data_IF_946945684001
#
_entry.id   IF_946945684001
#
_cell.length_a   1.000
_cell.length_b   1.000
_cell.length_c   1.000
_cell.angle_alpha   90.00
_cell.angle_beta   90.00
_cell.angle_gamma   90.00
#
_symmetry.space_group_name_H-M   'P 1'
#
loop_
_entity.id
_entity.type
_entity.pdbx_description
1 polymer ?
#
# COMPACT_ATOMS: atom_id res chain seq x y z
N UNK A 1 51.94 10.26 6.73
CA UNK A 1 51.41 10.11 4.90
C UNK A 1 49.68 10.52 6.16
N UNK A 2 49.60 11.43 4.62
CA UNK A 2 47.87 12.39 5.41
C UNK A 2 47.04 11.45 4.52
N UNK A 3 45.87 11.10 5.39
CA UNK A 3 44.71 10.47 4.88
C UNK A 3 43.99 11.61 4.12
N UNK A 4 43.93 11.64 2.55
CA UNK A 4 43.60 11.70 1.80
C UNK A 4 41.81 12.35 1.76
N UNK A 5 41.90 13.46 1.56
CA UNK A 5 40.43 13.92 1.52
C UNK A 5 39.37 12.91 1.36
N UNK A 6 39.46 12.67 0.36
CA UNK A 6 39.06 11.20 -0.18
C UNK A 6 38.27 10.37 0.71
N UNK A 7 39.61 9.47 1.23
CA UNK A 7 39.48 8.82 2.47
C UNK A 7 38.86 9.58 3.93
N UNK A 8 38.77 10.54 4.04
CA UNK A 8 37.66 11.55 5.09
C UNK A 8 35.88 11.37 4.90
N UNK A 9 36.41 11.61 3.65
CA UNK A 9 35.18 11.64 2.98
C UNK A 9 34.25 10.28 3.15
N UNK A 10 34.72 9.12 2.39
CA UNK A 10 34.61 7.70 2.82
C UNK A 10 34.14 7.49 3.97
N UNK A 11 35.03 7.89 5.33
CA UNK A 11 34.64 7.38 7.01
C UNK A 11 33.20 8.65 7.52
N UNK A 12 33.04 9.16 6.84
CA UNK A 12 31.53 10.14 6.79
C UNK A 12 30.42 9.87 5.96
N UNK A 13 30.57 9.08 5.38
CA UNK A 13 29.22 8.43 4.42
C UNK A 13 28.73 7.37 4.89
N UNK A 14 27.30 7.58 5.93
CA UNK A 14 26.16 6.74 6.09
C UNK A 14 26.34 5.23 5.24
N UNK A 15 26.88 3.95 5.78
CA UNK A 15 26.97 3.10 5.11
C UNK A 15 25.07 2.39 5.02
N UNK A 16 24.25 2.97 5.85
CA UNK A 16 22.88 2.56 5.52
C UNK A 16 21.85 3.88 5.28
N UNK A 17 22.65 4.39 4.18
CA UNK A 17 21.99 5.54 3.52
C UNK A 17 20.84 5.24 2.40
N UNK A 18 19.85 4.76 2.85
CA UNK A 18 18.67 4.55 2.06
C UNK A 18 18.88 4.99 0.33
N UNK A 19 19.16 6.22 0.30
CA UNK A 19 19.78 6.93 -1.18
C UNK A 19 20.35 6.06 -2.02
N UNK A 20 21.34 5.07 -1.20
CA UNK A 20 22.18 4.39 -2.33
C UNK A 20 21.76 2.96 -2.74
N UNK A 21 20.89 2.89 -2.10
CA UNK A 21 19.88 1.30 -2.50
C UNK A 21 18.92 1.85 -4.27
N UNK A 22 19.59 0.94 -5.41
CA UNK A 22 19.10 1.53 -6.27
C UNK A 22 17.20 1.26 -6.06
N UNK A 23 16.82 1.41 -7.17
CA UNK A 23 15.23 2.00 -6.89
C UNK A 23 14.52 0.43 -6.94
N UNK A 24 14.98 -0.20 -8.09
CA UNK A 24 14.13 -1.56 -8.16
C UNK A 24 14.33 -2.93 -7.05
N UNK A 25 14.80 -2.18 -5.69
CA UNK A 25 15.04 -2.98 -4.55
C UNK A 25 13.91 -2.36 -3.61
N UNK A 26 13.66 -0.85 -3.40
CA UNK A 26 13.04 -0.17 -2.95
C UNK A 26 11.84 -0.54 -3.70
N UNK A 27 11.09 -0.89 -4.68
CA UNK A 27 9.64 -0.77 -5.24
C UNK A 27 9.92 -2.51 -4.50
N UNK A 28 10.58 -3.23 -4.39
CA UNK A 28 10.48 -4.71 -4.18
C UNK A 28 10.12 -4.73 -2.76
N UNK A 29 11.02 -4.03 -1.78
CA UNK A 29 10.12 -3.77 -0.38
C UNK A 29 8.77 -3.35 -0.44
N UNK A 30 9.13 -2.03 -1.30
CA UNK A 30 7.52 -1.16 -1.33
C UNK A 30 6.17 -1.91 -1.61
N UNK A 31 6.56 -3.05 -2.67
CA UNK A 31 5.47 -3.67 -2.93
C UNK A 31 4.72 -4.88 -1.48
N UNK A 32 5.67 -5.52 -1.41
CA UNK A 32 5.90 -6.92 -0.38
C UNK A 32 5.70 -5.75 1.13
N UNK A 33 5.89 -4.72 1.80
CA UNK A 33 5.29 -4.73 2.66
C UNK A 33 3.87 -3.51 2.48
N UNK A 34 3.80 -3.28 1.43
CA UNK A 34 2.41 -2.96 1.11
C UNK A 34 1.11 -3.89 1.21
N UNK A 35 1.53 -4.99 0.76
CA UNK A 35 1.23 -6.14 0.51
C UNK A 35 0.66 -7.18 2.70
N UNK A 36 2.15 -6.73 2.53
CA UNK A 36 1.72 -8.10 4.12
C UNK A 36 1.09 -6.79 5.48
N UNK A 37 1.39 -5.33 5.54
CA UNK A 37 0.99 -4.92 6.45
C UNK A 37 0.48 -3.41 6.13
N UNK A 38 0.35 -2.77 5.32
CA UNK A 38 -1.29 -1.73 4.83
C UNK A 38 -2.08 -2.88 4.32
N UNK A 39 -1.91 -4.06 3.43
CA UNK A 39 -3.47 -4.18 3.12
C UNK A 39 -3.79 -5.23 4.27
N UNK A 40 -2.44 -6.31 4.74
CA UNK A 40 -2.86 -7.31 5.26
C UNK A 40 -2.70 -7.35 6.89
N UNK A 41 -2.24 -6.45 7.49
CA UNK A 41 -2.10 -6.34 8.75
C UNK A 41 -2.68 -5.51 10.02
N UNK A 42 -2.67 -4.87 10.55
CA UNK A 42 -3.36 -4.42 11.64
C UNK A 42 -4.30 -3.72 11.59
N UNK A 43 -4.08 -2.92 10.16
CA UNK A 43 -5.50 -1.81 9.81
C UNK A 43 -6.87 -2.61 9.76
N UNK A 44 -6.34 -4.21 8.61
CA UNK A 44 -7.29 -5.05 7.95
C UNK A 44 -7.54 -5.58 9.28
N UNK A 45 -6.86 -6.27 10.10
CA UNK A 45 -7.32 -7.21 11.21
C UNK A 45 -8.36 -6.27 12.64
N UNK A 46 -8.02 -5.15 12.63
CA UNK A 46 -8.59 -4.68 13.46
C UNK A 46 -10.12 -4.04 13.30
N UNK A 47 -9.99 -3.39 12.01
CA UNK A 47 -11.14 -2.95 11.27
C UNK A 47 -11.85 -3.64 11.07
N UNK A 48 -11.82 -5.05 10.65
CA UNK A 48 -12.52 -6.26 10.67
C UNK A 48 -13.47 -6.71 11.73
N UNK A 49 -12.92 -6.09 12.90
CA UNK A 49 -13.46 -6.48 13.94
C UNK A 49 -14.59 -5.20 14.67
N UNK A 50 -14.28 -3.83 14.38
CA UNK A 50 -14.78 -3.11 14.44
C UNK A 50 -16.05 -2.64 13.34
N UNK A 51 -16.15 -3.26 12.39
CA UNK A 51 -16.77 -2.95 11.54
C UNK A 51 -18.05 -4.73 11.43
N UNK A 52 -17.55 -4.84 12.25
CA UNK A 52 -18.36 -6.73 12.59
C UNK A 52 -18.26 -7.54 10.89
N UNK A 53 -16.96 -7.79 10.59
CA UNK A 53 -17.12 -8.96 9.77
C UNK A 53 -16.78 -10.11 10.28
N UNK A 54 -15.53 -9.51 11.15
CA UNK A 54 -15.12 -10.84 12.28
C UNK A 54 -15.28 -10.13 13.23
N UNK A 55 -15.51 -11.67 14.41
CA UNK A 55 -15.22 -11.15 15.49
C UNK A 55 -13.53 -11.57 16.15
N UNK A 56 -13.57 -10.51 17.18
CA UNK A 56 -12.24 -10.70 18.37
C UNK A 56 -12.74 -11.98 19.38
N UNK A 57 -12.46 -12.82 19.24
CA UNK A 57 -12.62 -14.61 20.34
C UNK A 57 -11.26 -14.43 21.39
N UNK A 58 -10.23 -14.24 20.99
CA UNK A 58 -9.01 -13.98 22.37
C UNK A 58 -7.83 -12.71 22.16
N UNK A 59 -7.49 -12.76 23.13
CA UNK A 59 -6.27 -11.95 23.08
C UNK A 59 -6.53 -10.34 22.55
N UNK A 60 -5.74 -9.61 22.44
CA UNK A 60 -6.26 -8.27 22.14
C UNK A 60 -7.16 -7.83 20.66
N UNK A 61 -7.74 -9.27 20.07
CA UNK A 61 -8.83 -8.84 19.19
C UNK A 61 -10.15 -8.75 19.71
N UNK A 62 -10.30 -9.86 21.02
CA UNK A 62 -11.31 -9.90 21.92
C UNK A 62 -11.12 -8.52 22.58
N UNK A 63 -10.48 -7.94 23.24
CA UNK A 63 -10.01 -6.27 23.49
C UNK A 63 -10.73 -5.47 22.78
N UNK A 64 -10.50 -5.56 21.46
CA UNK A 64 -10.88 -4.68 20.62
C UNK A 64 -12.59 -5.20 20.38
N UNK A 65 -12.65 -6.03 20.02
CA UNK A 65 -14.25 -6.87 19.92
C UNK A 65 -15.10 -5.75 21.45
N UNK A 66 -14.81 -6.27 22.81
CA UNK A 66 -15.44 -5.78 23.55
C UNK A 66 -15.06 -3.80 24.43
N UNK A 67 -14.47 -3.32 23.37
CA UNK A 67 -14.25 -2.39 23.44
C UNK A 67 -13.39 -1.73 25.02
N UNK A 68 -12.59 -2.71 25.35
CA UNK A 68 -11.72 -2.76 26.35
C UNK A 68 -10.15 -2.95 26.14
N UNK A 69 -9.40 -1.44 26.83
CA UNK A 69 -8.21 -1.41 26.83
C UNK A 69 -8.01 -0.96 25.31
N UNK A 70 -8.21 0.26 25.04
CA UNK A 70 -8.55 1.34 24.42
C UNK A 70 -7.33 1.46 23.90
N UNK A 71 -6.49 1.32 22.52
CA UNK A 71 -5.58 1.35 22.16
C UNK A 71 -4.27 2.69 22.80
N UNK A 72 -3.77 2.77 23.50
CA UNK A 72 -2.46 3.61 24.00
C UNK A 72 -1.88 3.67 22.74
N UNK A 73 -1.01 4.65 22.95
CA UNK A 73 0.14 5.08 21.58
C UNK A 73 0.78 3.46 21.05
N UNK A 74 1.24 2.50 21.94
CA UNK A 74 1.96 1.59 21.87
C UNK A 74 1.40 0.56 21.34
N UNK A 75 0.04 0.21 20.81
CA UNK A 75 -0.62 -1.26 21.40
C UNK A 75 -1.35 -1.69 20.10
N UNK A 76 -2.57 -0.54 19.05
CA UNK A 76 -3.12 -1.09 17.79
C UNK A 76 -2.55 -1.10 16.91
N UNK A 77 -2.26 0.49 16.33
CA UNK A 77 -1.53 0.83 15.32
C UNK A 77 -0.04 1.25 14.86
N UNK A 78 0.57 1.02 15.99
CA UNK A 78 1.95 1.24 16.13
C UNK A 78 2.52 0.82 15.04
N UNK A 79 2.86 -0.59 14.55
CA UNK A 79 3.25 -1.09 13.47
C UNK A 79 2.86 -0.79 12.32
N UNK A 80 1.24 -0.56 12.01
CA UNK A 80 0.73 -0.12 10.62
C UNK A 80 1.20 1.18 10.62
N UNK A 81 1.26 2.21 11.99
CA UNK A 81 1.94 3.70 11.18
C UNK A 81 3.14 3.52 10.90
N UNK A 82 4.57 3.02 11.46
CA UNK A 82 5.46 2.71 11.46
C UNK A 82 5.67 2.20 10.01
N UNK A 83 4.74 1.52 9.29
CA UNK A 83 5.34 0.77 7.95
C UNK A 83 4.49 1.45 6.78
N UNK A 84 3.57 1.86 7.02
CA UNK A 84 2.81 2.78 6.24
C UNK A 84 3.89 4.20 6.16
N UNK A 85 4.45 4.81 6.76
CA UNK A 85 5.43 5.88 6.38
C UNK A 85 6.32 5.33 6.59
N UNK A 86 7.20 4.07 6.16
CA UNK A 86 8.26 3.77 5.79
C UNK A 86 7.50 3.82 4.56
N UNK A 87 6.72 3.43 3.78
CA UNK A 87 6.15 2.96 2.74
C UNK A 87 5.98 4.23 2.19
N UNK A 88 5.65 5.39 2.40
CA UNK A 88 5.47 6.91 1.63
C UNK A 88 7.05 7.15 1.40
N UNK A 89 8.18 6.44 2.48
CA UNK A 89 9.37 7.12 2.24
C UNK A 89 9.90 6.67 1.40
N UNK A 90 9.84 5.41 0.75
CA UNK A 90 10.20 4.20 0.31
C UNK A 90 10.12 4.53 -1.21
N UNK A 91 8.77 5.18 -1.33
CA UNK A 91 7.87 5.47 -2.18
C UNK A 91 8.67 6.83 -3.08
N UNK A 92 8.25 7.97 -2.49
CA UNK A 92 9.43 9.21 -2.45
C UNK A 92 10.77 9.16 -3.20
N UNK A 93 11.64 8.26 -2.12
CA UNK A 93 13.38 8.02 -2.65
C UNK A 93 12.60 7.92 -3.90
N UNK A 94 12.56 6.31 -4.51
CA UNK A 94 12.35 5.95 -5.80
C UNK A 94 12.10 7.02 -7.22
N UNK A 95 11.02 7.79 -6.53
CA UNK A 95 10.35 8.72 -7.37
C UNK A 95 11.22 10.13 -7.93
N UNK A 96 11.87 10.33 -6.51
CA UNK A 96 12.98 11.23 -6.44
C UNK A 96 14.24 10.54 -7.53
N UNK A 97 15.01 9.34 -7.60
CA UNK A 97 15.69 8.59 -8.01
C UNK A 97 15.67 8.73 -9.66
N UNK A 98 14.32 8.34 -9.98
CA UNK A 98 13.56 8.29 -11.55
C UNK A 98 13.62 9.34 -12.10
N UNK A 99 13.17 10.70 -11.16
CA UNK A 99 13.26 12.17 -11.95
C UNK A 99 14.49 12.71 -11.55
N UNK A 100 15.39 12.24 -11.36
CA UNK A 100 16.81 13.19 -10.74
C UNK A 100 17.82 12.37 -10.62
N UNK A 101 18.30 11.21 -10.16
CA UNK A 101 19.49 10.57 -10.61
C UNK A 101 20.27 10.10 -11.71
N UNK A 102 20.92 10.70 -12.32
CA UNK A 102 21.59 9.93 -13.48
C UNK A 102 21.31 8.90 -13.85
N UNK A 103 21.91 8.09 -13.19
CA UNK A 103 22.09 6.45 -13.26
C UNK A 103 20.38 5.64 -13.10
N UNK A 104 19.24 6.36 -12.70
CA UNK A 104 18.21 5.87 -12.71
C UNK A 104 17.09 6.59 -13.61
N UNK A 105 17.43 8.09 -13.94
CA UNK A 105 16.68 8.93 -14.65
C UNK A 105 16.09 8.15 -16.16
N UNK A 106 14.62 8.04 -16.27
CA UNK A 106 14.02 7.79 -17.34
C UNK A 106 13.18 6.85 -17.28
N UNK A 107 13.31 6.21 -16.11
CA UNK A 107 12.93 4.68 -15.71
C UNK A 107 11.17 4.89 -15.36
N UNK A 108 10.67 5.40 -16.17
CA UNK A 108 9.13 5.87 -15.65
C UNK A 108 8.58 5.05 -15.38
N UNK A 109 8.54 3.48 -15.75
CA UNK A 109 7.41 2.26 -15.31
C UNK A 109 7.54 2.14 -14.25
N UNK A 110 9.22 2.23 -13.32
CA UNK A 110 9.85 2.31 -11.84
C UNK A 110 8.98 3.47 -11.16
N UNK A 111 8.92 4.75 -12.17
CA UNK A 111 8.42 5.79 -11.21
C UNK A 111 7.00 6.05 -11.27
N UNK A 112 6.46 5.20 -12.00
CA UNK A 112 4.70 5.41 -12.11
C UNK A 112 4.45 4.09 -11.10
N UNK A 113 5.10 2.87 -10.90
CA UNK A 113 4.72 2.47 -10.03
C UNK A 113 4.67 2.63 -8.71
N UNK A 114 6.05 3.58 -7.77
CA UNK A 114 6.30 3.72 -7.18
C UNK A 114 5.04 5.51 -6.63
N UNK A 115 4.64 6.15 -7.57
CA UNK A 115 3.64 6.89 -7.30
C UNK A 115 2.45 5.98 -7.91
N UNK A 116 1.77 5.04 -7.71
CA UNK A 116 1.10 4.37 -7.05
C UNK A 116 0.48 3.77 -6.20
N UNK A 117 1.87 3.68 -5.80
CA UNK A 117 1.82 2.51 -4.25
C UNK A 117 2.09 4.16 -2.87
N UNK A 118 2.49 4.68 -3.15
CA UNK A 118 2.53 6.39 -2.69
C UNK A 118 1.26 6.22 -3.15
N UNK A 119 0.28 6.64 -3.44
CA UNK A 119 -0.64 7.01 -3.12
C UNK A 119 -1.64 5.70 -2.56
N UNK A 120 -1.76 4.85 -2.53
CA UNK A 120 -2.45 4.04 -1.71
C UNK A 120 -1.83 3.60 -0.41
N UNK A 121 -0.55 4.03 0.01
CA UNK A 121 -0.23 4.53 1.39
C UNK A 121 -0.60 5.37 1.97
N UNK A 122 -0.81 6.47 1.03
CA UNK A 122 -1.24 8.20 1.33
C UNK A 122 -3.05 7.60 1.82
N UNK A 123 -3.47 7.26 0.93
CA UNK A 123 -4.89 7.17 1.39
C UNK A 123 -5.18 6.76 2.42
N UNK A 124 -4.54 5.53 2.57
CA UNK A 124 -4.46 4.55 3.63
C UNK A 124 -4.52 5.59 5.27
N UNK A 125 -3.63 6.21 4.95
CA UNK A 125 -3.14 7.37 6.28
C UNK A 125 -3.96 8.11 6.51
N UNK A 126 -4.80 8.29 5.64
CA UNK A 126 -5.78 9.96 5.48
C UNK A 126 -7.14 9.16 5.76
N UNK A 127 -7.43 7.80 5.47
CA UNK A 127 -8.59 7.29 6.17
C UNK A 127 -8.75 6.74 6.99
N UNK A 128 -7.00 6.40 8.00
CA UNK A 128 -7.16 5.94 9.49
C UNK A 128 -6.98 6.67 9.98
N UNK A 129 -6.49 7.92 9.85
CA UNK A 129 -5.53 8.98 11.25
C UNK A 129 -6.26 10.60 10.33
N UNK A 130 -7.19 10.57 9.34
CA UNK A 130 -7.24 12.01 9.09
C UNK A 130 -6.24 12.83 8.71
N UNK A 131 -6.43 14.31 9.23
CA UNK A 131 -5.30 15.14 9.36
C UNK A 131 -4.17 14.07 9.63
N UNK A 132 -2.85 14.16 9.12
CA UNK A 132 -1.59 13.45 9.27
C UNK A 132 -0.29 14.12 9.08
N UNK A 133 0.98 13.61 9.12
CA UNK A 133 1.89 14.02 8.64
C UNK A 133 1.80 13.51 7.27
N UNK A 134 2.40 14.01 5.95
CA UNK A 134 2.39 13.60 4.28
C UNK A 134 3.44 14.14 3.65
N UNK A 135 2.76 15.11 3.70
CA UNK A 135 4.05 16.13 2.64
C UNK A 135 5.29 16.13 2.84
N UNK A 136 5.45 16.73 4.21
CA UNK A 136 7.02 16.63 4.47
C UNK A 136 7.82 15.45 5.38
N UNK A 137 6.60 14.19 5.17
CA UNK A 137 7.38 13.03 5.55
C UNK A 137 8.57 12.48 4.07
N UNK A 138 9.63 11.73 4.53
CA UNK A 138 9.92 10.86 3.73
C UNK A 138 11.32 11.67 2.73
N UNK A 139 10.85 12.72 3.10
CA UNK A 139 12.12 13.70 2.59
C UNK A 139 13.35 13.88 3.43
N UNK A 140 14.46 13.32 2.12
CA UNK A 140 15.69 13.30 3.09
C UNK A 140 16.58 14.50 2.26
N UNK A 141 18.04 14.44 3.41
CA UNK A 141 19.03 14.99 3.19
C UNK A 141 20.29 14.04 2.47
N UNK A 142 20.81 15.14 1.88
CA UNK A 142 22.08 13.66 0.72
C UNK A 142 22.57 12.81 1.52
N UNK A 143 22.57 13.10 3.14
CA UNK A 143 23.46 12.10 4.09
C UNK A 143 22.51 10.55 4.23
N UNK A 144 20.67 11.00 3.55
CA UNK A 144 19.79 10.05 4.22
C UNK A 144 19.40 10.19 5.62
N UNK A 145 19.56 10.97 6.24
CA UNK A 145 19.02 11.78 7.22
C UNK A 145 17.46 12.43 6.86
N UNK A 146 16.05 12.55 7.93
CA UNK A 146 15.02 13.22 7.42
C UNK A 146 15.16 14.63 7.21
N UNK A 147 14.77 15.41 6.56
CA UNK A 147 15.01 16.75 6.06
C UNK A 147 14.18 17.64 7.24
N UNK A 148 13.02 16.64 7.38
CA UNK A 148 11.90 17.22 8.27
C UNK A 148 12.01 16.58 9.84
N UNK A 149 12.42 16.99 11.03
CA UNK A 149 11.96 16.31 12.34
C UNK A 149 10.90 16.55 12.84
N UNK A 150 10.44 17.08 12.38
CA UNK A 150 8.61 17.64 13.11
C UNK A 150 7.88 17.95 11.74
N UNK A 151 7.59 16.57 10.81
CA UNK A 151 6.89 17.30 9.68
C UNK A 151 4.98 17.84 9.98
N UNK A 152 5.07 18.53 9.48
CA UNK A 152 3.27 19.37 9.48
C UNK A 152 2.56 18.44 9.17
N UNK A 153 1.42 18.87 9.83
CA UNK A 153 0.59 18.21 9.99
C UNK A 153 -0.46 18.25 8.43
N UNK A 154 -0.92 17.57 7.40
CA UNK A 154 -1.76 17.99 6.20
C UNK A 154 -2.77 17.71 6.53
N UNK A 155 -4.13 18.30 6.04
CA UNK A 155 -5.50 18.05 5.89
C UNK A 155 -5.73 16.58 5.12
N UNK A 156 -6.53 15.85 5.49
CA UNK A 156 -7.07 14.85 5.11
C UNK A 156 -7.24 15.22 3.71
N UNK A 157 -8.13 16.41 3.51
CA UNK A 157 -8.17 16.73 1.88
C UNK A 157 -6.80 17.04 1.00
N UNK A 158 -5.86 17.61 1.59
CA UNK A 158 -4.33 18.18 0.54
C UNK A 158 -3.82 16.93 0.45
N UNK A 159 -3.74 15.52 1.52
CA UNK A 159 -3.30 14.42 1.14
C UNK A 159 -4.28 13.47 0.04
N UNK A 160 -5.71 13.82 0.18
CA UNK A 160 -6.22 12.81 -0.68
C UNK A 160 -6.11 14.13 -2.46
N UNK A 161 -5.56 15.08 -2.44
CA UNK A 161 -5.84 16.10 -3.47
C UNK A 161 -4.03 15.64 -3.75
N UNK A 162 -2.98 15.16 -3.38
CA UNK A 162 -1.90 14.80 -3.96
C UNK A 162 -1.61 13.43 -4.24
N UNK A 163 -2.54 12.37 -3.82
CA UNK A 163 -3.34 11.12 -3.68
C UNK A 163 -3.50 11.06 -5.37
N UNK A 164 -4.33 11.41 -5.76
CA UNK A 164 -5.37 12.11 -7.09
C UNK A 164 -4.14 12.42 -8.29
N UNK A 165 -3.40 13.58 -7.84
CA UNK A 165 -2.27 13.92 -8.61
C UNK A 165 -1.00 12.56 -8.57
N UNK A 166 -0.47 11.77 -7.99
CA UNK A 166 0.11 11.38 -7.80
C UNK A 166 -0.24 9.86 -9.04
N UNK A 167 -1.24 9.37 -8.91
CA UNK A 167 -2.37 8.65 -9.44
C UNK A 167 -2.50 8.84 -11.34
N UNK A 168 -2.62 10.50 -11.38
CA UNK A 168 -2.88 11.45 -12.82
C UNK A 168 -1.07 11.52 -13.12
N UNK A 169 -0.49 11.34 -12.76
CA UNK A 169 1.19 11.59 -13.15
C UNK A 169 1.56 10.36 -13.46
N UNK A 170 1.22 9.18 -12.63
CA UNK A 170 0.98 8.30 -12.81
C UNK A 170 0.97 7.41 -14.43
N UNK A 171 -0.28 7.86 -14.41
CA UNK A 171 -1.24 7.32 -15.63
C UNK A 171 -0.51 8.10 -17.21
N UNK A 172 0.14 9.44 -16.82
CA UNK A 172 0.93 9.91 -17.96
C UNK A 172 2.00 9.27 -18.35
N UNK A 173 2.81 8.70 -17.12
CA UNK A 173 3.96 8.07 -17.42
C UNK A 173 4.01 6.39 -18.17
N UNK A 174 3.05 6.19 -18.13
CA UNK A 174 2.46 4.78 -18.30
C UNK A 174 2.08 4.70 -19.79
N UNK A 175 1.84 5.70 -20.40
CA UNK A 175 1.32 6.14 -21.65
C UNK A 175 0.75 5.16 -22.39
N UNK A 176 -0.58 5.25 -22.21
CA UNK A 176 -1.69 3.78 -22.31
C UNK A 176 -0.92 2.83 -22.23
N UNK A 177 -0.06 2.36 -21.18
CA UNK A 177 0.56 1.04 -21.52
C UNK A 177 1.64 0.46 -22.39
N UNK A 178 2.45 1.46 -23.06
CA UNK A 178 3.28 1.48 -24.07
C UNK A 178 4.77 1.80 -23.03
N UNK A 179 4.72 2.25 -21.82
CA UNK A 179 5.92 2.93 -21.75
C UNK A 179 6.82 2.03 -21.16
N UNK A 180 8.27 2.22 -21.24
CA UNK A 180 9.17 0.85 -20.72
C UNK A 180 10.16 2.19 -19.99
N UNK A 181 10.86 1.35 -19.06
CA UNK A 181 11.90 2.08 -18.48
C UNK A 181 13.19 2.20 -19.19
N UNK A 182 13.85 3.34 -19.13
CA UNK A 182 15.01 3.49 -20.15
C UNK A 182 16.63 2.60 -19.74
N UNK A 183 16.04 1.24 -19.08
CA UNK A 183 16.99 0.29 -19.19
C UNK A 183 18.33 0.68 -18.03
N UNK A 184 17.90 1.91 -17.35
CA UNK A 184 19.15 1.98 -15.88
C UNK A 184 19.17 1.53 -15.05
N UNK A 185 20.13 0.96 -14.33
CA UNK A 185 20.48 0.07 -13.30
C UNK A 185 19.06 0.47 -12.19
N UNK A 186 18.31 0.67 -11.88
CA UNK A 186 17.41 1.34 -10.80
C UNK A 186 15.88 0.50 -11.65
N UNK A 187 16.02 0.48 -12.92
CA UNK A 187 14.89 -0.72 -13.53
C UNK A 187 14.16 -1.69 -12.76
N UNK A 188 12.78 -1.74 -12.78
CA UNK A 188 12.30 -2.30 -11.87
C UNK A 188 12.27 -4.04 -12.05
N UNK A 189 11.73 -3.72 -14.05
CA UNK A 189 11.62 -5.35 -14.12
C UNK A 189 11.04 -6.36 -13.56
N UNK A 190 11.25 -7.62 -13.30
CA UNK A 190 11.09 -8.69 -12.56
C UNK A 190 11.00 -8.32 -11.32
N UNK A 191 11.76 -7.55 -10.68
CA UNK A 191 11.75 -6.76 -9.15
C UNK A 191 10.81 -6.20 -8.77
N UNK A 192 9.63 -6.12 -9.82
CA UNK A 192 7.95 -5.98 -9.58
C UNK A 192 7.24 -7.50 -9.15
N UNK A 193 7.56 -7.81 -7.93
CA UNK A 193 6.71 -9.31 -7.29
C UNK A 193 5.10 -9.10 -7.37
N UNK A 194 4.31 -8.18 -8.19
CA UNK A 194 3.30 -7.99 -8.40
C UNK A 194 3.03 -8.42 -10.04
N UNK A 195 3.45 -7.55 -11.09
CA UNK A 195 3.34 -7.58 -12.37
C UNK A 195 4.48 -7.57 -13.00
N UNK A 196 5.86 -8.09 -12.73
CA UNK A 196 6.85 -8.38 -13.40
C UNK A 196 7.56 -9.78 -13.76
N UNK A 197 6.24 -10.56 -13.38
CA UNK A 197 6.62 -12.09 -13.66
C UNK A 197 6.15 -11.78 -15.32
N UNK A 198 5.99 -10.86 -16.14
CA UNK A 198 5.46 -10.57 -17.49
C UNK A 198 5.92 -8.92 -17.97
N UNK A 199 6.95 -8.55 -17.74
CA UNK A 199 7.95 -7.14 -18.51
C UNK A 199 6.84 -6.66 -19.65
N UNK A 200 6.72 -7.14 -20.21
CA UNK A 200 6.09 -6.43 -21.63
C UNK A 200 4.40 -6.12 -21.31
N UNK A 201 3.79 -6.54 -20.36
CA UNK A 201 2.57 -6.53 -20.09
C UNK A 201 2.49 -5.40 -18.69
N UNK A 202 3.51 -5.50 -18.04
CA UNK A 202 3.86 -4.38 -16.61
C UNK A 202 3.22 -2.79 -16.70
N UNK A 203 3.55 -2.16 -17.47
CA UNK A 203 3.11 -0.96 -17.47
C UNK A 203 1.34 -0.98 -17.74
N UNK A 204 0.70 -1.28 -18.62
CA UNK A 204 0.15 -1.99 -19.10
C UNK A 204 -1.07 -2.16 -17.85
N UNK A 205 -0.86 -3.16 -16.79
CA UNK A 205 -1.14 -3.63 -15.48
C UNK A 205 -1.47 -2.66 -14.59
N UNK A 206 -0.16 -1.94 -14.59
CA UNK A 206 0.02 -0.98 -13.50
C UNK A 206 -1.05 0.18 -13.93
N UNK A 207 -1.39 0.37 -15.20
CA UNK A 207 -2.13 1.49 -15.75
C UNK A 207 -3.63 1.38 -15.27
N UNK A 208 -4.27 0.04 -15.81
CA UNK A 208 -5.30 -0.76 -14.82
C UNK A 208 -5.65 -0.46 -13.74
N UNK A 209 -4.10 -0.63 -12.97
CA UNK A 209 -4.27 -0.55 -11.42
C UNK A 209 -4.70 1.08 -10.69
N UNK A 210 -3.85 1.87 -11.90
CA UNK A 210 -4.05 3.42 -11.42
C UNK A 210 -5.50 3.79 -11.48
N UNK A 211 -5.92 3.04 -12.87
CA UNK A 211 -7.67 3.41 -13.12
C UNK A 211 -8.24 2.85 -11.83
N UNK A 212 -8.37 2.12 -11.19
CA UNK A 212 -9.34 1.35 -10.63
C UNK A 212 -9.08 2.19 -8.95
N UNK A 213 -7.93 2.22 -9.03
CA UNK A 213 -7.89 3.28 -8.02
C UNK A 213 -8.14 4.48 -7.67
N UNK A 214 -8.41 5.17 -9.05
CA UNK A 214 -8.80 6.47 -9.29
C UNK A 214 -10.44 6.40 -8.93
N UNK A 215 -11.09 5.48 -9.75
CA UNK A 215 -12.58 5.43 -9.37
C UNK A 215 -12.32 4.61 -8.07
N UNK A 216 -11.84 4.12 -7.21
CA UNK A 216 -12.46 3.91 -5.81
C UNK A 216 -11.98 4.96 -4.77
N UNK A 217 -11.24 5.93 -5.08
CA UNK A 217 -10.93 6.88 -4.43
C UNK A 217 -12.18 8.29 -4.94
N UNK A 218 -12.43 8.43 -6.16
CA UNK A 218 -13.25 9.16 -6.76
C UNK A 218 -15.44 8.89 -6.08
N UNK A 219 -15.25 7.32 -5.48
CA UNK A 219 -16.13 6.96 -4.63
C UNK A 219 -16.21 7.16 -3.45
N UNK A 220 -15.22 7.31 -2.96
CA UNK A 220 -14.84 7.53 -1.47
C UNK A 220 -15.48 8.68 -1.51
N UNK A 221 -14.88 9.25 -2.22
CA UNK A 221 -15.31 10.89 -1.93
C UNK A 221 -16.27 11.63 -2.25
N UNK A 222 -17.47 10.73 -2.91
CA UNK A 222 -18.67 11.67 -3.98
C UNK A 222 -19.65 12.21 -2.71
N UNK A 223 -19.67 11.94 -1.28
CA UNK A 223 -20.02 12.60 -0.69
C UNK A 223 -19.60 14.58 -0.13
N UNK A 224 -18.38 14.33 -0.34
CA UNK A 224 -17.78 15.77 -0.58
C UNK A 224 -17.31 16.43 -2.05
N UNK A 225 -18.73 15.38 -2.64
CA UNK A 225 -18.23 16.53 -4.52
C UNK A 225 -18.68 17.21 -4.45
N UNK A 226 -18.00 18.59 -5.35
CA UNK A 226 -19.28 19.24 -5.53
C UNK A 226 -19.74 19.04 -6.82
N UNK A 227 -19.39 18.18 -7.62
CA UNK A 227 -20.82 17.36 -9.11
C UNK A 227 -20.69 16.25 -9.15
N UNK A 228 -21.27 15.65 -8.15
CA UNK A 228 -21.83 14.30 -8.11
C UNK A 228 -22.23 13.39 -8.98
N UNK A 229 -22.70 14.23 -10.34
CA UNK A 229 -23.03 13.71 -11.71
C UNK A 229 -21.57 13.37 -12.24
N UNK A 230 -20.71 14.04 -11.95
CA UNK A 230 -20.01 14.78 -12.94
C UNK A 230 -18.59 13.17 -12.72
N UNK A 231 -18.31 13.04 -11.56
CA UNK A 231 -17.91 11.78 -10.27
C UNK A 231 -18.32 10.59 -10.91
N UNK A 232 -19.40 10.29 -10.37
CA UNK A 232 -20.28 9.19 -11.19
C UNK A 232 -19.84 8.60 -12.84
N UNK A 233 -20.10 9.88 -13.81
CA UNK A 233 -19.28 9.74 -15.02
C UNK A 233 -18.01 9.80 -14.79
N UNK A 234 -17.21 9.75 -14.16
CA UNK A 234 -15.70 9.87 -14.47
C UNK A 234 -15.58 8.36 -13.55
N UNK A 235 -16.27 8.03 -12.64
CA UNK A 235 -16.03 6.83 -12.26
C UNK A 235 -16.37 5.37 -12.86
N UNK A 236 -17.29 5.91 -13.82
CA UNK A 236 -17.52 4.70 -15.01
C UNK A 236 -16.64 4.81 -16.19
N UNK A 237 -15.66 5.77 -15.99
CA UNK A 237 -14.98 6.12 -17.22
C UNK A 237 -13.62 5.17 -16.50
N UNK A 238 -13.56 5.79 -15.62
CA UNK A 238 -11.99 5.28 -14.92
C UNK A 238 -12.36 3.70 -14.77
N UNK A 239 -13.53 2.74 -13.61
CA UNK A 239 -13.63 1.29 -14.43
C UNK A 239 -13.63 1.23 -15.69
N UNK A 240 -14.04 1.88 -16.92
CA UNK A 240 -13.75 0.80 -18.23
C UNK A 240 -12.33 0.66 -18.44
N UNK A 241 -11.35 1.48 -17.98
CA UNK A 241 -9.79 1.24 -18.36
C UNK A 241 -9.26 0.68 -17.47
N UNK A 242 -10.17 0.10 -16.47
CA UNK A 242 -9.25 -0.59 -15.13
C UNK A 242 -9.51 -2.01 -15.59
N UNK A 243 -9.15 -3.03 -15.08
CA UNK A 243 -9.59 -4.54 -14.98
C UNK A 243 -10.58 -5.46 -15.68
N UNK A 244 -10.31 -5.98 -16.55
CA UNK A 244 -11.26 -6.30 -17.34
C UNK A 244 -11.78 -8.05 -16.75
N UNK A 245 -11.23 -8.52 -15.93
CA UNK A 245 -11.09 -9.94 -15.58
C UNK A 245 -10.11 -10.29 -14.48
N UNK A 246 -9.86 -11.58 -13.96
CA UNK A 246 -9.34 -11.58 -12.68
C UNK A 246 -8.23 -11.78 -13.03
N UNK A 247 -7.51 -12.19 -13.78
CA UNK A 247 -6.09 -12.37 -14.06
C UNK A 247 -5.42 -11.14 -14.28
N UNK A 248 -6.11 -9.82 -14.19
CA UNK A 248 -5.22 -8.53 -14.26
C UNK A 248 -5.72 -7.88 -12.95
N UNK A 249 -5.79 -8.55 -11.89
CA UNK A 249 -6.09 -8.37 -10.55
C UNK A 249 -4.60 -7.56 -9.89
N UNK A 250 -4.46 -6.84 -9.24
CA UNK A 250 -3.08 -6.08 -8.48
C UNK A 250 -3.25 -7.42 -7.39
N UNK A 251 -2.57 -8.19 -7.30
CA UNK A 251 -1.92 -8.72 -6.15
C UNK A 251 -0.92 -9.22 -5.68
N UNK A 252 -0.34 -9.42 -4.85
CA UNK A 252 0.69 -9.61 -4.17
C UNK A 252 0.71 -11.14 -3.80
N UNK A 253 1.15 -12.09 -4.70
CA UNK A 253 0.83 -13.58 -4.77
C UNK A 253 2.44 -14.59 -4.25
N UNK A 254 3.10 -13.95 -3.50
CA UNK A 254 4.14 -14.59 -2.50
C UNK A 254 3.79 -15.16 -1.64
N UNK A 255 2.29 -15.64 -1.50
CA UNK A 255 2.52 -16.36 0.07
C UNK A 255 2.49 -17.79 -0.63
N UNK A 256 2.97 -18.75 0.69
CA UNK A 256 3.14 -20.08 0.26
C UNK A 256 2.16 -20.72 1.84
N UNK A 257 2.49 -22.04 2.00
CA UNK A 257 2.00 -22.51 3.22
C UNK A 257 2.47 -22.94 4.43
N UNK A 258 4.57 -22.98 3.99
CA UNK A 258 5.31 -22.89 4.85
C UNK A 258 5.82 -21.97 5.66
N UNK A 259 6.80 -20.98 4.65
CA UNK A 259 7.20 -19.99 4.86
C UNK A 259 6.88 -18.66 5.21
N UNK A 260 5.98 -17.77 4.04
CA UNK A 260 5.32 -16.64 3.89
C UNK A 260 4.01 -17.08 3.81
N UNK A 261 3.12 -16.86 5.00
CA UNK A 261 1.99 -17.27 5.38
C UNK A 261 1.20 -15.56 5.22
N UNK A 262 0.09 -15.60 4.34
CA UNK A 262 -0.74 -14.64 4.74
C UNK A 262 -0.86 -14.05 6.01
N UNK A 263 -0.33 -12.70 5.95
CA UNK A 263 -0.62 -12.10 7.36
C UNK A 263 -1.65 -12.69 8.38
N UNK A 264 -3.41 -12.17 7.42
CA UNK A 264 -4.82 -12.56 8.27
C UNK A 264 -4.46 -14.29 8.58
N UNK A 265 -4.24 -14.94 7.91
CA UNK A 265 -4.38 -16.36 7.59
C UNK A 265 -3.38 -16.57 9.06
N UNK A 266 -2.23 -16.45 8.87
CA UNK A 266 -1.16 -16.13 10.00
C UNK A 266 -1.59 -15.91 11.28
N UNK A 267 -2.41 -14.87 11.90
CA UNK A 267 -2.83 -14.14 12.94
C UNK A 267 -4.19 -15.45 13.11
N UNK A 268 -4.86 -15.69 12.42
CA UNK A 268 -5.94 -16.95 12.69
C UNK A 268 -5.90 -17.50 13.19
N UNK A 269 -5.26 -18.41 11.92
CA UNK A 269 -4.63 -19.80 12.26
C UNK A 269 -4.05 -20.23 13.43
N UNK A 270 -2.84 -19.01 14.17
CA UNK A 270 -1.30 -19.50 15.03
C UNK A 270 -2.08 -19.20 16.20
N UNK A 271 -2.86 -17.96 16.45
CA UNK A 271 -3.26 -17.11 17.42
C UNK A 271 -5.05 -17.78 17.81
N UNK A 272 -5.73 -18.35 17.00
CA UNK A 272 -7.16 -18.05 16.73
C UNK A 272 -7.85 -17.07 17.40
N UNK A 273 -7.66 -15.60 16.84
CA UNK A 273 -7.91 -14.52 17.86
C UNK A 273 -9.47 -14.48 16.73
N UNK A 274 -9.52 -14.80 15.64
CA UNK A 274 -10.61 -14.22 14.80
C UNK A 274 -11.54 -15.37 14.19
N UNK A 275 -12.86 -14.88 14.68
CA UNK A 275 -13.78 -15.85 13.94
C UNK A 275 -14.67 -14.93 12.78
N UNK A 276 -15.83 -15.37 11.89
CA UNK A 276 -16.45 -14.78 11.42
C UNK A 276 -17.92 -14.46 12.18
N UNK A 277 -18.08 -13.03 12.21
CA UNK A 277 -19.27 -12.54 13.32
C UNK A 277 -20.51 -12.90 12.96
N UNK A 278 -21.20 -13.06 13.51
CA UNK A 278 -22.22 -13.48 13.48
C UNK A 278 -23.11 -12.73 12.74
N UNK A 279 -23.03 -11.34 12.91
CA UNK A 279 -24.04 -10.24 12.15
C UNK A 279 -23.67 -10.00 10.67
N UNK A 280 -21.98 -10.59 10.52
CA UNK A 280 -22.12 -11.04 8.62
C UNK A 280 -22.96 -12.30 8.08
N UNK A 281 -22.94 -13.43 8.97
CA UNK A 281 -23.40 -14.46 8.74
C UNK A 281 -24.68 -14.50 8.37
N UNK A 282 -25.32 -13.98 9.12
CA UNK A 282 -26.65 -13.11 9.41
C UNK A 282 -27.03 -12.55 8.16
N UNK A 283 -26.54 -11.68 7.88
CA UNK A 283 -26.65 -10.72 7.08
C UNK A 283 -26.37 -11.45 5.29
N UNK A 284 -25.50 -12.84 5.38
CA UNK A 284 -25.45 -13.41 4.18
C UNK A 284 -26.69 -14.68 3.93
N UNK A 285 -27.12 -14.93 4.86
CA UNK A 285 -28.29 -15.93 4.65
C UNK A 285 -29.27 -14.75 4.91
N UNK A 286 -29.82 -14.00 5.41
CA UNK A 286 -31.24 -13.00 5.14
C UNK A 286 -31.61 -12.39 3.74
N UNK A 287 -29.92 -12.53 2.75
CA UNK A 287 -30.09 -11.84 1.51
C UNK A 287 -29.73 -12.75 0.45
N UNK A 288 -29.30 -13.85 1.05
CA UNK A 288 -29.34 -15.45 0.38
C UNK A 288 -28.61 -15.36 -0.93
N UNK A 289 -27.14 -14.62 -0.02
CA UNK A 289 -25.85 -14.33 -0.84
C UNK A 289 -24.99 -15.61 -1.66
N UNK A 290 -24.99 -15.33 -2.49
CA UNK A 290 -24.73 -16.74 -2.98
C UNK A 290 -22.54 -16.80 -2.56
N UNK A 291 -22.14 -15.96 -2.25
CA UNK A 291 -20.95 -15.84 -1.67
C UNK A 291 -20.34 -16.65 -0.42
N UNK A 292 -21.73 -16.89 0.02
CA UNK A 292 -21.83 -17.16 1.78
C UNK A 292 -20.78 -18.72 1.60
N UNK A 293 -20.65 -19.67 0.60
CA UNK A 293 -20.47 -20.80 0.49
C UNK A 293 -18.83 -20.98 0.43
N UNK A 294 -18.34 -19.42 -0.42
CA UNK A 294 -16.97 -19.40 -0.70
C UNK A 294 -16.50 -18.48 0.59
N UNK A 295 -17.06 -17.80 1.68
CA UNK A 295 -16.48 -17.01 2.65
C UNK A 295 -16.83 -17.62 3.30
N UNK A 296 -17.39 -18.50 3.81
CA UNK A 296 -17.54 -19.40 5.08
C UNK A 296 -17.10 -20.35 5.30
N UNK A 297 -15.99 -21.32 5.57
CA UNK A 297 -15.64 -22.85 6.02
C UNK A 297 -16.98 -23.55 6.48
N UNK A 298 -17.20 -24.65 6.96
CA UNK A 298 -18.18 -25.03 7.49
C UNK A 298 -17.03 -25.55 9.01
N UNK A 299 -17.41 -25.53 10.18
CA UNK A 299 -16.85 -26.01 11.13
C UNK A 299 -15.82 -27.10 11.36
N UNK A 300 -14.55 -27.14 11.36
CA UNK A 300 -13.80 -28.46 11.58
C UNK A 300 -14.56 -28.97 12.45
N UNK A 301 -14.79 -30.82 12.24
CA UNK A 301 -15.34 -31.48 13.34
C UNK A 301 -14.14 -30.90 14.71
N UNK A 302 -13.27 -30.78 14.18
CA UNK A 302 -12.53 -30.30 15.89
C UNK A 302 -12.70 -28.51 16.62
N UNK A 303 -13.71 -27.99 15.59
CA UNK A 303 -14.14 -26.39 16.40
C UNK A 303 -13.38 -25.50 16.54
N UNK A 304 -12.46 -25.50 15.33
CA UNK A 304 -11.13 -24.57 14.86
C UNK A 304 -11.83 -24.53 13.61
N UNK A 305 -12.10 -23.30 13.53
CA UNK A 305 -12.25 -22.55 12.20
C UNK A 305 -10.98 -21.33 11.94
#
# INVERSE_FOLDING_TARGET
SACTEDAMDKINENPNNPLDAPAKFLITDLGVNTGFSTVGGDFSLYSSVYIEHETGISNQLYRAEVRSGEPTTATTYNNAWINVYSNIKNAKIVIKKCEEDPSEKGNVVTEAIAKILLAYNGAVAADVFGNTPYSQTGILNPDGTPMYMQPKIDTQESIYQEVMQNLDDAITLLNNGTAKDAGLSGAVGSKDLIYGSNTSTQASMWLKTAYALKARYTMRLLNKSANKTTDLQNILTYVSKSFANASEECKLAVYDADSQLNPLWSFSYSRNSLAASASLIEKFVERNDPRAPQAFLEPDPTGYI
#
